data_IF_227330320991
#
_entry.id   IF_227330320991
#
_cell.length_a   1.000
_cell.length_b   1.000
_cell.length_c   1.000
_cell.angle_alpha   90.00
_cell.angle_beta   90.00
_cell.angle_gamma   90.00
#
_symmetry.space_group_name_H-M   'P 1'
#
loop_
_entity.id
_entity.type
_entity.pdbx_description
1 polymer ?
#
# COMPACT_ATOMS: atom_id res chain seq x y z
N UNK A 1 -19.69 24.68 4.00
CA UNK A 1 -18.36 24.64 3.74
C UNK A 1 -18.27 23.36 4.12
N UNK A 2 -17.98 22.37 2.82
CA UNK A 2 -17.75 21.31 2.78
C UNK A 2 -15.89 20.92 3.50
N UNK A 3 -16.16 19.73 4.14
CA UNK A 3 -14.96 19.97 5.09
C UNK A 3 -14.31 19.07 4.58
N UNK A 4 -13.06 19.25 4.03
CA UNK A 4 -12.21 18.35 2.94
C UNK A 4 -11.60 16.59 3.56
N UNK A 5 -11.87 16.30 2.70
CA UNK A 5 -11.40 14.49 3.58
C UNK A 5 -9.88 14.65 3.63
N UNK A 6 -9.32 14.52 4.59
CA UNK A 6 -8.00 14.25 5.56
C UNK A 6 -6.88 13.17 4.31
N UNK A 7 -6.23 13.65 4.13
CA UNK A 7 -5.23 12.76 3.22
C UNK A 7 -3.67 13.08 3.28
N UNK A 8 -2.80 11.71 3.40
CA UNK A 8 -1.33 11.60 3.70
C UNK A 8 -0.95 11.69 2.05
N UNK A 9 -0.43 12.07 1.44
CA UNK A 9 0.03 12.22 -0.20
C UNK A 9 1.33 12.14 -0.13
N UNK A 10 2.10 11.25 0.25
CA UNK A 10 3.32 10.59 0.18
C UNK A 10 3.87 9.25 -1.11
N UNK A 11 4.75 9.35 -1.25
CA UNK A 11 6.18 8.33 -2.04
C UNK A 11 5.62 6.81 -1.05
N UNK A 12 6.07 5.43 -1.18
CA UNK A 12 6.32 4.63 -1.00
C UNK A 12 6.90 3.67 -1.77
N UNK A 13 8.07 3.45 -2.00
CA UNK A 13 8.75 2.91 -2.47
C UNK A 13 8.79 3.47 -4.02
N UNK A 14 8.77 3.24 -5.30
CA UNK A 14 8.95 3.53 -6.55
C UNK A 14 7.63 3.83 -6.83
N UNK A 15 6.34 3.64 -5.84
CA UNK A 15 4.73 4.43 -6.04
C UNK A 15 4.30 5.78 -5.39
N UNK A 16 3.46 6.37 -5.75
CA UNK A 16 3.46 7.43 -4.95
C UNK A 16 1.68 7.49 -4.85
N UNK A 17 0.88 7.93 -3.68
CA UNK A 17 -0.33 8.13 -3.33
C UNK A 17 -0.98 8.49 -2.65
N UNK A 18 -2.16 8.24 -2.22
CA UNK A 18 -2.85 8.95 -1.26
C UNK A 18 -3.27 7.96 0.05
N UNK A 19 -2.80 8.12 1.23
CA UNK A 19 -3.52 7.71 2.40
C UNK A 19 -4.37 8.59 3.29
N UNK A 20 -5.64 6.99 3.38
CA UNK A 20 -6.41 7.73 3.85
C UNK A 20 -6.93 6.79 4.85
N UNK A 21 -7.90 7.36 6.14
CA UNK A 21 -8.19 6.01 7.27
C UNK A 21 -9.71 6.06 6.05
N UNK A 22 -10.26 4.43 6.84
CA UNK A 22 -11.49 4.39 6.31
C UNK A 22 -12.15 5.02 6.67
N UNK A 23 -11.79 5.38 8.08
CA UNK A 23 -13.71 6.02 8.79
C UNK A 23 -13.58 7.72 8.11
N UNK A 24 -12.56 7.94 7.24
CA UNK A 24 -12.52 8.98 6.31
C UNK A 24 -13.17 9.03 5.37
N UNK A 25 -13.87 7.75 5.01
CA UNK A 25 -14.38 7.67 3.20
C UNK A 25 -15.35 7.26 2.98
N UNK A 26 -16.55 6.94 2.58
CA UNK A 26 -17.78 6.24 2.48
C UNK A 26 -17.22 4.49 2.44
N UNK A 27 -18.31 3.82 3.44
CA UNK A 27 -18.40 3.03 3.62
C UNK A 27 -18.95 2.03 2.54
N UNK A 28 -19.50 2.42 1.65
CA UNK A 28 -20.16 1.65 0.31
C UNK A 28 -19.07 1.88 -0.37
N UNK A 29 -18.95 0.89 -0.86
CA UNK A 29 -17.44 0.59 -2.19
C UNK A 29 -18.27 1.15 -3.28
N UNK A 30 -18.87 1.66 -3.79
CA UNK A 30 -19.69 2.34 -5.12
C UNK A 30 -19.04 4.04 -4.78
N UNK A 31 -19.81 4.51 -3.83
CA UNK A 31 -19.38 5.41 -3.56
C UNK A 31 -17.98 5.97 -2.87
N UNK A 32 -17.17 4.92 -2.46
CA UNK A 32 -16.19 5.41 -1.97
C UNK A 32 -15.26 5.14 -3.48
N UNK A 33 -15.35 4.64 -4.53
CA UNK A 33 -14.81 4.22 -5.59
C UNK A 33 -14.98 6.06 -6.82
N UNK A 34 -16.18 6.19 -6.42
CA UNK A 34 -16.80 7.50 -7.64
C UNK A 34 -15.85 8.43 -6.55
N UNK A 35 -16.30 8.68 -5.30
CA UNK A 35 -15.05 9.97 -4.55
C UNK A 35 -13.22 9.42 -5.18
N UNK A 36 -13.00 8.67 -4.86
CA UNK A 36 -11.34 8.62 -5.84
C UNK A 36 -10.90 8.56 -6.78
N UNK A 37 -12.16 8.11 -7.77
CA UNK A 37 -12.13 8.73 -9.24
C UNK A 37 -12.19 9.96 -9.17
N UNK A 38 -12.93 11.05 -8.36
CA UNK A 38 -12.91 12.21 -8.33
C UNK A 38 -11.69 12.92 -7.67
N UNK A 39 -10.63 12.23 -6.40
CA UNK A 39 -9.82 12.73 -6.29
C UNK A 39 -8.58 12.74 -6.60
N UNK A 40 -8.73 11.76 -7.43
CA UNK A 40 -7.48 11.69 -8.89
C UNK A 40 -7.53 11.88 -9.25
N UNK A 41 -8.94 12.93 -10.16
CA UNK A 41 -8.96 13.13 -11.65
C UNK A 41 -9.15 12.70 -12.69
N UNK A 42 -10.00 11.36 -12.35
CA UNK A 42 -10.08 9.82 -13.39
C UNK A 42 -11.36 10.18 -13.81
N UNK A 43 -11.76 10.03 -14.96
CA UNK A 43 -11.07 9.51 -16.58
C UNK A 43 -10.24 10.74 -16.91
N UNK A 44 -9.12 11.16 -17.02
CA UNK A 44 -7.91 12.08 -17.91
C UNK A 44 -6.84 11.18 -17.58
N UNK A 45 -6.29 11.66 -18.82
CA UNK A 45 -4.42 10.57 -19.03
C UNK A 45 -3.81 11.67 -18.61
N UNK A 46 -3.84 13.25 -17.86
CA UNK A 46 -3.01 13.55 -17.19
C UNK A 46 -3.70 14.21 -15.68
N UNK A 47 -4.94 13.27 -15.21
CA UNK A 47 -5.15 13.88 -13.63
C UNK A 47 -5.66 15.62 -13.74
N UNK A 48 -5.57 16.19 -14.49
CA UNK A 48 -5.44 17.32 -14.43
C UNK A 48 -5.85 18.50 -13.18
N UNK A 49 -7.19 17.53 -13.15
CA UNK A 49 -8.40 18.33 -11.85
C UNK A 49 -8.06 17.46 -10.89
N UNK A 50 -7.41 16.73 -10.10
CA UNK A 50 -7.39 16.03 -9.24
C UNK A 50 -6.00 15.40 -8.82
N UNK A 51 -5.39 14.46 -8.01
CA UNK A 51 -4.25 14.06 -7.18
C UNK A 51 -3.41 13.56 -7.63
N UNK A 52 -4.10 12.70 -8.97
CA UNK A 52 -2.88 12.08 -9.56
C UNK A 52 -1.78 12.86 -10.58
N UNK A 53 -0.92 11.78 -10.95
CA UNK A 53 0.19 12.10 -11.81
C UNK A 53 0.32 11.55 -13.43
N UNK A 54 -1.01 10.78 -13.32
CA UNK A 54 -1.24 10.94 -15.07
C UNK A 54 -0.16 9.23 -15.43
N UNK A 55 -0.02 8.30 -14.55
CA UNK A 55 0.87 7.52 -14.94
C UNK A 55 0.36 6.49 -13.46
N UNK A 56 0.20 4.98 -13.82
CA UNK A 56 -0.43 4.18 -12.98
C UNK A 56 0.23 3.94 -11.57
N UNK A 57 1.24 4.49 -11.20
CA UNK A 57 2.61 4.64 -10.39
C UNK A 57 2.03 6.11 -9.68
N UNK A 58 1.44 6.61 -9.57
CA UNK A 58 1.34 7.71 -8.95
C UNK A 58 -0.12 8.29 -9.03
N UNK A 59 -1.36 7.15 -9.46
CA UNK A 59 -2.54 7.15 -9.15
C UNK A 59 -2.93 6.00 -8.40
N UNK A 60 -2.84 5.67 -7.21
CA UNK A 60 -3.27 4.63 -6.05
C UNK A 60 -3.14 4.70 -5.02
N UNK A 61 -3.76 4.43 -4.03
CA UNK A 61 -4.16 4.99 -2.75
C UNK A 61 -4.24 3.67 -2.02
N UNK A 62 -4.23 4.05 -0.37
CA UNK A 62 -4.12 3.06 0.39
C UNK A 62 -5.00 3.58 1.79
N UNK A 63 -5.98 2.55 1.63
CA UNK A 63 -6.84 2.86 3.09
C UNK A 63 -6.29 2.25 4.21
N UNK A 64 -6.37 2.62 5.28
CA UNK A 64 -5.96 2.24 6.67
C UNK A 64 -6.98 2.23 8.10
N UNK A 65 -7.42 1.13 8.44
CA UNK A 65 -8.14 1.16 9.45
C UNK A 65 -7.18 0.48 10.78
N UNK A 66 -7.63 0.68 12.01
CA UNK A 66 -7.17 0.11 12.96
C UNK A 66 -7.61 -1.63 13.10
N UNK A 67 -7.04 -2.41 13.06
CA UNK A 67 -7.65 -3.97 12.96
C UNK A 67 -8.19 -4.12 14.76
N UNK A 68 -8.72 -5.40 14.38
CA UNK A 68 -9.79 -6.05 15.54
C UNK A 68 -9.23 -7.55 15.67
N UNK A 69 -8.48 -7.86 14.69
CA UNK A 69 -7.70 -9.03 14.51
C UNK A 69 -6.23 -9.32 15.49
N UNK A 70 -6.67 -10.47 16.60
CA UNK A 70 -5.29 -11.04 17.43
C UNK A 70 -3.88 -10.34 16.85
N UNK A 71 -3.25 -9.70 17.36
CA UNK A 71 -1.92 -9.13 17.17
C UNK A 71 -1.91 -8.55 15.66
N UNK A 72 -2.61 -8.05 15.24
CA UNK A 72 -2.80 -6.74 14.04
C UNK A 72 -2.61 -5.74 14.71
N UNK A 73 -1.55 -4.88 14.23
CA UNK A 73 -2.52 -3.21 14.51
C UNK A 73 -3.08 -2.55 13.43
N UNK A 74 -3.19 -2.85 12.39
CA UNK A 74 -3.86 -2.27 11.30
C UNK A 74 -4.30 -2.78 10.22
N UNK A 75 -5.38 -2.95 8.96
CA UNK A 75 -5.35 -3.56 8.09
C UNK A 75 -5.06 -2.79 7.02
N UNK A 76 -5.12 -2.84 5.95
CA UNK A 76 -4.25 -2.21 4.62
C UNK A 76 -5.06 -2.54 3.58
N UNK A 77 -6.28 -1.93 2.75
CA UNK A 77 -6.60 -2.08 1.80
C UNK A 77 -5.81 -1.36 0.61
N UNK A 78 -5.29 -1.93 -0.49
CA UNK A 78 -4.57 -1.03 -1.72
C UNK A 78 -6.36 -1.13 -2.97
N UNK A 79 -6.01 -0.02 -3.37
CA UNK A 79 -6.46 0.06 -4.73
C UNK A 79 -6.10 0.99 -5.86
N UNK A 80 -5.44 0.68 -6.94
CA UNK A 80 -5.53 1.43 -8.33
C UNK A 80 -6.33 1.44 -8.78
N UNK A 81 -6.43 3.37 -8.51
CA UNK A 81 -7.13 4.38 -9.55
C UNK A 81 -7.11 3.90 -10.86
N UNK A 82 -7.44 3.31 -12.18
CA UNK A 82 -6.83 3.88 -13.53
C UNK A 82 -7.26 5.01 -14.05
N UNK A 83 -6.13 5.72 -14.71
CA UNK A 83 -5.64 6.65 -15.05
C UNK A 83 -6.51 7.16 -15.87
N UNK A 84 -7.02 6.94 -17.08
CA UNK A 84 -7.74 6.62 -18.69
C UNK A 84 -9.44 5.80 -18.53
N UNK A 85 -9.29 5.37 -17.47
CA UNK A 85 -10.88 4.68 -17.16
C UNK A 85 -11.69 5.00 -15.90
N UNK A 86 -12.72 4.98 -15.89
CA UNK A 86 -13.85 5.26 -14.68
C UNK A 86 -13.92 4.36 -13.84
N UNK A 87 -12.39 3.67 -13.17
CA UNK A 87 -12.18 2.09 -12.44
C UNK A 87 -11.66 2.42 -11.25
N UNK A 88 -12.03 1.92 -10.41
CA UNK A 88 -11.23 1.63 -9.57
C UNK A 88 -10.93 0.28 -9.16
N UNK A 89 -9.78 -0.84 -8.85
CA UNK A 89 -9.66 -2.02 -8.66
C UNK A 89 -9.07 -2.09 -7.12
N UNK A 90 -9.28 -3.43 -6.31
CA UNK A 90 -8.44 -4.02 -5.60
C UNK A 90 -8.09 -5.20 -5.70
N UNK A 91 -7.95 -5.74 -6.90
CA UNK A 91 -7.71 -7.19 -7.88
C UNK A 91 -6.50 -7.35 -7.47
N UNK A 92 -5.26 -6.23 -7.02
CA UNK A 92 -3.65 -6.04 -7.21
C UNK A 92 -3.39 -6.24 -5.30
N UNK A 93 -2.23 -6.68 -5.40
CA UNK A 93 -1.61 -5.65 -4.19
C UNK A 93 -0.02 -4.94 -4.49
N UNK A 94 -0.31 -3.73 -3.57
CA UNK A 94 1.00 -3.02 -3.66
C UNK A 94 2.09 -2.92 -2.67
N UNK A 95 3.29 -3.81 -2.73
CA UNK A 95 4.08 -3.89 -1.82
C UNK A 95 5.17 -2.15 -1.58
N UNK A 96 5.21 -1.63 -2.99
CA UNK A 96 5.43 -0.24 -2.77
C UNK A 96 4.54 1.02 -1.73
N UNK A 97 3.42 0.75 -1.78
CA UNK A 97 2.14 1.70 -1.18
C UNK A 97 2.58 1.27 0.37
N UNK A 98 2.25 -0.12 0.79
CA UNK A 98 2.72 -0.73 1.74
C UNK A 98 3.68 0.08 2.70
N UNK A 99 4.89 0.14 2.39
CA UNK A 99 5.97 0.87 2.85
C UNK A 99 5.53 2.10 3.49
N UNK A 100 4.31 2.36 2.92
CA UNK A 100 4.22 4.06 3.62
C UNK A 100 2.48 3.66 4.54
N UNK A 101 2.45 2.44 4.78
CA UNK A 101 1.18 2.03 5.51
C UNK A 101 1.42 2.23 7.26
N UNK A 102 2.88 1.67 7.89
CA UNK A 102 3.51 1.72 8.79
C UNK A 102 3.52 3.36 9.37
N UNK A 103 4.46 4.15 8.60
CA UNK A 103 4.29 5.64 8.78
C UNK A 103 3.23 6.35 9.11
N UNK A 104 2.53 6.20 8.16
CA UNK A 104 0.51 6.67 7.84
C UNK A 104 0.63 6.54 9.69
N UNK A 105 0.00 4.78 9.70
CA UNK A 105 -0.54 4.50 10.81
C UNK A 105 -0.05 5.20 12.33
N UNK A 106 1.24 5.52 12.88
CA UNK A 106 1.96 6.17 13.35
C UNK A 106 1.38 7.47 13.42
N UNK A 107 1.72 8.34 12.46
CA UNK A 107 1.59 9.46 12.05
C UNK A 107 -0.19 10.27 12.26
N UNK A 108 -0.97 8.79 12.55
CA UNK A 108 -2.29 9.23 12.34
C UNK A 108 -2.96 8.72 14.03
N UNK A 109 -1.98 8.24 15.00
CA UNK A 109 -2.14 7.70 16.18
C UNK A 109 -2.50 6.52 16.30
N UNK A 110 -2.63 5.92 15.25
CA UNK A 110 -3.50 4.07 15.25
C UNK A 110 -2.28 3.42 16.13
N UNK A 111 -1.15 3.81 15.81
CA UNK A 111 -0.50 2.59 16.45
C UNK A 111 0.76 3.64 17.51
N UNK A 112 1.13 3.35 18.34
CA UNK A 112 1.96 4.31 19.28
C UNK A 112 3.50 4.14 19.31
N UNK A 113 4.12 4.96 18.64
CA UNK A 113 5.38 4.97 18.08
C UNK A 113 6.18 4.41 19.52
N UNK A 114 6.95 4.11 19.55
CA UNK A 114 8.54 2.87 20.39
C UNK A 114 9.74 4.33 20.13
N UNK A 115 10.60 3.58 21.21
CA UNK A 115 11.83 4.63 21.10
C UNK A 115 12.79 4.21 19.47
N UNK A 116 13.50 4.56 18.78
CA UNK A 116 14.08 3.92 18.32
C UNK A 116 13.01 3.27 16.76
N UNK A 117 12.62 2.13 16.94
CA UNK A 117 12.02 1.59 16.22
C UNK A 117 10.94 1.15 16.50
N UNK A 118 9.95 1.04 15.78
CA UNK A 118 8.62 0.64 16.25
C UNK A 118 8.12 0.27 14.69
N UNK A 119 7.78 -1.61 15.58
CA UNK A 119 7.07 -2.21 13.94
C UNK A 119 5.64 -2.27 14.08
N UNK A 120 5.56 -2.49 12.78
CA UNK A 120 3.80 -2.54 12.56
C UNK A 120 3.49 -3.49 11.78
N UNK A 121 2.60 -4.31 12.47
CA UNK A 121 2.04 -5.74 12.24
C UNK A 121 0.48 -5.10 10.71
N UNK A 122 0.30 -5.37 9.69
CA UNK A 122 -0.44 -4.94 8.40
C UNK A 122 -1.23 -6.32 8.09
N UNK A 123 -2.33 -6.55 8.47
CA UNK A 123 -3.43 -7.36 7.78
C UNK A 123 -3.44 -6.45 5.82
N UNK A 124 -2.82 -7.32 4.98
CA UNK A 124 -3.42 -6.92 3.55
C UNK A 124 -4.58 -7.45 3.22
N UNK A 125 -5.65 -6.58 2.98
CA UNK A 125 -6.82 -6.93 3.00
C UNK A 125 -6.83 -7.78 1.25
N UNK A 126 -6.38 -7.21 0.71
CA UNK A 126 -5.72 -8.36 -1.04
C UNK A 126 -5.96 -9.43 -1.41
N UNK A 127 -4.65 -9.72 -0.01
CA UNK A 127 -4.15 -10.99 -0.26
C UNK A 127 -4.58 -11.36 0.94
N UNK A 128 -4.99 -11.26 1.63
CA UNK A 128 -5.23 -11.62 3.43
C UNK A 128 -4.23 -12.20 3.66
N UNK A 129 -2.76 -11.66 4.06
CA UNK A 129 -1.49 -12.18 4.44
C UNK A 129 -1.07 -11.02 5.52
N UNK A 130 -0.36 -11.14 5.95
CA UNK A 130 0.42 -10.11 7.20
C UNK A 130 1.89 -10.24 6.87
N UNK A 131 1.83 -8.55 6.66
CA UNK A 131 3.16 -8.17 6.50
C UNK A 131 3.35 -7.22 8.02
N UNK A 132 5.19 -7.08 8.45
CA UNK A 132 5.54 -6.26 9.55
C UNK A 132 5.85 -5.45 8.59
N UNK A 133 6.02 -3.78 9.06
CA UNK A 133 6.94 -2.89 8.60
C UNK A 133 7.84 -2.22 9.43
N UNK A 134 8.95 -2.37 9.56
CA UNK A 134 9.81 -1.79 10.66
C UNK A 134 10.18 0.06 10.73
N UNK A 135 9.65 0.48 11.22
CA UNK A 135 9.71 2.41 11.06
C UNK A 135 10.85 2.84 11.82
N UNK A 136 11.97 3.58 11.35
CA UNK A 136 12.94 4.45 12.50
C UNK A 136 11.86 5.66 13.02
N UNK A 137 11.72 5.59 14.53
CA UNK A 137 11.17 6.37 15.26
C UNK A 137 12.14 6.77 16.53
N UNK A 138 13.26 7.39 16.14
CA UNK A 138 14.41 7.74 17.20
C UNK A 138 13.61 8.71 18.71
N UNK A 139 12.67 8.98 18.23
CA UNK A 139 12.21 10.21 19.40
C UNK A 139 10.53 9.84 19.47
N UNK A 140 10.35 8.80 19.47
CA UNK A 140 8.72 8.49 18.88
C UNK A 140 7.85 9.37 18.05
N UNK A 141 8.53 9.48 17.23
CA UNK A 141 8.66 10.06 15.88
C UNK A 141 9.13 9.80 14.34
N UNK A 142 8.21 9.48 13.32
CA UNK A 142 8.79 9.07 12.30
C UNK A 142 9.52 9.98 11.47
N UNK A 143 11.18 9.43 11.33
CA UNK A 143 12.03 10.26 10.30
C UNK A 143 11.68 9.24 8.94
N UNK A 144 11.53 10.65 8.53
CA UNK A 144 11.68 10.37 6.77
C UNK A 144 13.00 10.45 6.01
N UNK A 145 14.31 11.30 7.20
CA UNK A 145 15.42 11.29 6.34
C UNK A 145 16.45 10.22 6.77
N UNK A 146 17.24 9.43 5.60
CA UNK A 146 18.19 8.50 6.15
C UNK A 146 18.88 8.74 4.82
N UNK A 147 19.64 7.10 4.10
CA UNK A 147 20.68 7.15 3.40
C UNK A 147 20.37 5.69 2.36
N UNK A 148 19.15 5.26 2.86
CA UNK A 148 18.64 4.48 1.73
C UNK A 148 18.26 4.89 0.17
N UNK A 149 18.48 3.96 -0.76
CA UNK A 149 18.64 4.56 -1.98
C UNK A 149 17.60 3.19 -2.82
N UNK A 150 16.70 3.33 -3.32
CA UNK A 150 15.77 2.27 -4.59
C UNK A 150 16.21 3.11 -5.77
N UNK A 151 16.20 1.97 -6.60
CA UNK A 151 16.40 2.56 -8.07
C UNK A 151 15.20 3.49 -8.71
N UNK A 152 15.03 3.92 -9.79
CA UNK A 152 14.36 4.52 -10.32
C UNK A 152 13.49 5.69 -8.95
N UNK A 153 14.50 5.98 -7.96
CA UNK A 153 13.60 7.08 -6.91
C UNK A 153 15.03 7.99 -6.83
N UNK A 154 14.98 9.50 -7.25
CA UNK A 154 15.98 10.21 -6.92
C UNK A 154 16.60 10.65 -5.00
N UNK A 155 17.87 10.67 -4.76
CA UNK A 155 18.09 10.98 -3.90
C UNK A 155 17.88 9.47 -2.51
N UNK A 156 17.87 9.80 -1.26
CA UNK A 156 17.78 9.11 -0.27
C UNK A 156 16.59 9.47 0.67
N UNK A 157 16.49 8.38 1.30
CA UNK A 157 15.19 8.27 2.51
C UNK A 157 15.53 7.40 3.46
N UNK A 158 14.62 7.23 4.59
CA UNK A 158 14.76 6.43 5.92
C UNK A 158 14.46 5.00 5.46
N UNK A 159 14.73 3.69 5.62
CA UNK A 159 14.48 2.39 4.82
C UNK A 159 13.33 2.25 5.88
N UNK A 160 12.66 1.53 5.27
CA UNK A 160 11.55 0.84 6.02
C UNK A 160 11.49 -0.83 5.43
N UNK A 161 12.07 -1.19 6.43
CA UNK A 161 12.01 -2.95 5.64
C UNK A 161 10.87 -3.43 6.35
N UNK A 162 10.40 -4.18 5.16
CA UNK A 162 8.91 -4.95 5.24
C UNK A 162 9.52 -6.73 5.18
N UNK A 163 8.84 -7.07 6.26
CA UNK A 163 8.94 -8.94 6.22
C UNK A 163 7.16 -9.11 6.22
N UNK A 164 7.39 -10.15 5.33
CA UNK A 164 5.65 -10.72 4.92
C UNK A 164 5.80 -12.35 5.77
N UNK A 165 4.74 -12.48 6.51
CA UNK A 165 4.64 -13.60 7.23
C UNK A 165 3.36 -14.48 6.09
N UNK A 166 3.92 -15.86 5.93
CA UNK A 166 2.99 -16.74 5.20
C UNK A 166 3.45 -16.56 3.61
N UNK A 167 4.66 -16.50 2.95
CA UNK A 167 4.84 -16.48 1.03
C UNK A 167 4.32 -17.23 0.21
N UNK A 168 3.40 -17.74 0.57
CA UNK A 168 2.83 -19.19 -0.09
C UNK A 168 2.16 -17.96 -0.87
N UNK A 169 2.11 -18.44 -2.19
CA UNK A 169 1.44 -17.86 -3.38
C UNK A 169 0.13 -17.59 -3.24
N UNK A 170 -0.36 -16.10 -3.31
CA UNK A 170 -1.78 -15.80 -2.76
C UNK A 170 -2.46 -16.14 -3.30
N UNK A 171 -2.56 -16.51 -4.97
CA UNK A 171 -3.43 -16.83 -6.10
C UNK A 171 -3.81 -18.32 -5.90
N UNK A 172 -2.98 -19.53 -5.50
CA UNK A 172 -2.65 -20.91 -5.66
C UNK A 172 -2.51 -21.41 -4.08
N UNK A 173 -1.92 -21.06 -3.41
CA UNK A 173 -2.12 -21.02 -1.20
C UNK A 173 -0.84 -21.92 -1.48
N UNK A 174 0.37 -22.18 -2.43
CA UNK A 174 1.25 -22.51 -2.38
C UNK A 174 2.43 -22.14 -3.07
N UNK A 175 3.81 -22.69 -2.58
CA UNK A 175 4.67 -22.16 -2.80
C UNK A 175 4.91 -22.74 -4.72
N UNK A 176 4.29 -23.85 -4.48
CA UNK A 176 5.25 -24.45 -5.72
C UNK A 176 3.25 -24.99 -6.08
N UNK A 177 2.42 -24.46 -7.08
CA UNK A 177 1.08 -24.31 -7.40
C UNK A 177 1.09 -25.79 -8.00
N UNK A 178 1.63 -26.78 -8.68
CA UNK A 178 1.59 -28.14 -9.13
C UNK A 178 2.11 -29.07 -8.27
N UNK A 179 3.13 -28.52 -7.10
CA UNK A 179 3.27 -29.69 -6.10
C UNK A 179 5.31 -29.75 -6.71
N UNK A 180 5.65 -29.27 -7.28
CA UNK A 180 6.64 -29.87 -8.30
C UNK A 180 7.54 -28.05 -8.50
N UNK A 181 8.91 -28.48 -8.03
CA UNK A 181 9.93 -27.27 -8.15
C UNK A 181 10.18 -26.56 -9.97
N UNK A 182 10.01 -27.94 -10.78
CA UNK A 182 9.52 -27.25 -12.22
C UNK A 182 8.03 -27.99 -13.48
N UNK A 183 7.85 -26.76 -13.84
CA UNK A 183 6.31 -27.16 -14.25
C UNK A 183 7.09 -26.84 -15.92
N UNK A 184 6.36 -27.80 -16.40
CA UNK A 184 5.96 -27.50 -17.85
C UNK A 184 4.81 -27.20 -18.77
N UNK A 185 5.42 -25.85 -20.09
CA UNK A 185 4.21 -25.25 -19.89
C UNK A 185 4.54 -25.14 -21.71
N UNK A 186 3.78 -26.28 -22.45
CA UNK A 186 3.60 -26.40 -23.71
C UNK A 186 5.10 -26.93 -24.05
N UNK A 187 5.71 -28.33 -23.06
CA UNK A 187 6.73 -28.53 -23.51
C UNK A 187 8.36 -27.94 -23.26
N UNK A 188 8.00 -27.35 -22.86
CA UNK A 188 9.15 -25.87 -21.92
C UNK A 188 9.14 -26.28 -20.41
N UNK A 189 10.60 -26.59 -19.84
CA UNK A 189 10.42 -26.73 -18.63
C UNK A 189 10.85 -25.63 -17.65
N UNK A 190 9.93 -24.65 -16.78
CA UNK A 190 10.20 -23.73 -16.17
C UNK A 190 10.34 -23.90 -14.79
N UNK A 191 11.47 -23.22 -14.85
CA UNK A 191 12.27 -23.23 -13.08
C UNK A 191 11.68 -22.12 -12.15
N UNK A 192 10.82 -22.29 -11.30
CA UNK A 192 10.90 -21.49 -10.11
C UNK A 192 11.83 -21.09 -9.44
N UNK A 193 12.48 -19.76 -9.46
CA UNK A 193 13.19 -19.60 -8.50
C UNK A 193 13.21 -18.31 -7.63
#
# INVERSE_FOLDING_TARGET
MSSGIPCMWMRGGTSKGGYFLASDLPADPAERDLLLLSIMGSPDPRQIDGMGGGDPLTSKVAIVAPSRRPGIDVEYLFLQVFVEEGRVSDAQNCGNLLAGVAPFAIERALVTAQIGETPVRIFMQNTSQVAIARVKTPNKRVTYSGDARIDGVPGTSAAIAVTFEDTEGSSCGAVFPTGQPIDTINGIEHHDR
#
